data_IF_238674074152
#
_entry.id   IF_238674074152
#
_cell.length_a   1.000
_cell.length_b   1.000
_cell.length_c   1.000
_cell.angle_alpha   90.00
_cell.angle_beta   90.00
_cell.angle_gamma   90.00
#
_symmetry.space_group_name_H-M   'P 1'
#
loop_
_entity.id
_entity.type
_entity.pdbx_description
1 polymer ?
#
# COMPACT_ATOMS: atom_id res chain seq x y z
N UNK A 1 -5.54 -0.50 10.10
CA UNK A 1 -5.61 0.70 9.22
C UNK A 1 -5.65 0.34 7.74
N UNK A 2 -5.80 1.45 7.49
CA UNK A 2 -6.07 1.59 5.13
C UNK A 2 -4.85 0.76 4.46
N UNK A 3 -3.57 1.35 5.62
CA UNK A 3 -2.65 0.46 4.58
C UNK A 3 -2.49 -1.11 4.27
N UNK A 4 -2.46 -1.39 5.79
CA UNK A 4 -2.46 -2.53 6.53
C UNK A 4 -3.16 -3.60 5.50
N UNK A 5 -4.38 -3.31 4.86
CA UNK A 5 -5.58 -3.73 4.72
C UNK A 5 -5.00 -4.14 3.09
N UNK A 6 -4.43 -2.80 2.28
CA UNK A 6 -3.70 -3.31 0.78
C UNK A 6 -2.39 -4.43 0.95
N UNK A 7 -1.84 -4.41 2.32
CA UNK A 7 -0.42 -4.73 2.13
C UNK A 7 -0.80 -6.55 2.96
N UNK A 8 -2.01 -6.91 3.34
CA UNK A 8 -2.80 -8.12 3.36
C UNK A 8 -3.24 -8.76 1.95
N UNK A 9 -3.49 -8.11 1.55
CA UNK A 9 -3.77 -8.67 -0.24
C UNK A 9 -2.60 -8.53 -1.02
N UNK A 10 -1.91 -7.53 -1.00
CA UNK A 10 -0.53 -7.53 -1.85
C UNK A 10 0.21 -9.19 -1.48
N UNK A 11 0.39 -9.30 0.31
CA UNK A 11 1.36 -10.47 0.42
C UNK A 11 0.28 -11.85 -0.07
N UNK A 12 -0.95 -11.57 -0.25
CA UNK A 12 -1.77 -13.05 -0.86
C UNK A 12 -1.78 -12.62 -2.42
N UNK A 13 -1.10 -11.83 -3.15
CA UNK A 13 -1.53 -11.68 -4.35
C UNK A 13 -2.58 -11.44 -4.99
N UNK A 14 -3.78 -11.19 -4.26
CA UNK A 14 -5.39 -10.86 -4.13
C UNK A 14 -4.82 -9.46 -5.03
N UNK A 15 -4.67 -9.44 -6.01
CA UNK A 15 -4.65 -7.98 -6.58
C UNK A 15 -5.62 -7.30 -6.75
N UNK A 16 -6.76 -7.65 -7.20
CA UNK A 16 -8.27 -7.28 -7.91
C UNK A 16 -9.27 -6.69 -6.19
N UNK A 17 -8.56 -7.29 -5.00
CA UNK A 17 -9.02 -6.75 -3.58
C UNK A 17 -7.68 -5.78 -2.97
N UNK A 18 -6.54 -5.76 -3.39
CA UNK A 18 -5.98 -4.91 -2.91
C UNK A 18 -6.67 -3.40 -3.97
N UNK A 19 -6.84 -3.57 -5.40
CA UNK A 19 -7.38 -2.44 -5.98
C UNK A 19 -8.18 -2.32 -5.75
N UNK A 20 -9.45 -2.71 -5.09
CA UNK A 20 -11.21 -2.71 -4.47
C UNK A 20 -10.81 -1.90 -3.11
N UNK A 21 -9.68 -2.29 -2.33
CA UNK A 21 -9.54 -0.97 -1.36
C UNK A 21 -8.97 0.03 -1.64
N UNK A 22 -7.90 -0.09 -2.43
CA UNK A 22 -7.57 1.42 -2.81
C UNK A 22 -9.04 2.82 -3.63
N UNK A 23 -9.44 2.04 -4.00
CA UNK A 23 -10.76 2.56 -4.98
C UNK A 23 -11.82 2.79 -3.91
N UNK A 24 -12.40 1.82 -3.01
CA UNK A 24 -13.73 1.62 -2.25
C UNK A 24 -13.14 1.90 -0.66
N UNK A 25 -12.01 1.18 -0.58
CA UNK A 25 -11.91 1.26 0.80
C UNK A 25 -11.97 -0.31 1.76
N UNK A 26 -12.40 -1.14 0.64
CA UNK A 26 -12.93 -2.64 1.04
C UNK A 26 -12.55 -3.33 0.48
N UNK A 27 -12.36 -4.47 0.36
CA UNK A 27 -12.04 -5.36 0.04
C UNK A 27 -12.96 -5.91 -1.04
N UNK A 28 -12.59 -6.11 -2.28
CA UNK A 28 -13.04 -6.71 -3.32
C UNK A 28 -13.28 -7.99 -3.35
N UNK A 29 -14.51 -8.74 -3.86
CA UNK A 29 -14.22 -10.11 -4.34
C UNK A 29 -13.05 -10.07 -5.93
N UNK A 30 -12.64 -10.70 -6.30
CA UNK A 30 -12.18 -11.24 -7.61
C UNK A 30 -13.29 -12.08 -7.93
N UNK A 31 -13.63 -12.36 -9.44
CA UNK A 31 -14.23 -13.60 -10.45
C UNK A 31 -13.17 -14.27 -10.69
N UNK A 32 -13.54 -15.38 -10.29
CA UNK A 32 -12.50 -16.81 -10.79
C UNK A 32 -12.55 -17.13 -12.35
N UNK A 33 -11.13 -16.48 -12.91
CA UNK A 33 -10.79 -16.88 -14.47
C UNK A 33 -11.26 -15.35 -14.86
N UNK A 34 -11.41 -14.56 -14.64
CA UNK A 34 -11.51 -13.35 -15.32
C UNK A 34 -9.89 -12.66 -15.19
N UNK A 35 -9.89 -12.17 -16.58
CA UNK A 35 -8.50 -10.91 -16.39
C UNK A 35 -8.46 -10.23 -15.35
N UNK A 36 -7.18 -9.65 -14.84
CA UNK A 36 -6.95 -8.58 -14.01
C UNK A 36 -7.28 -7.66 -14.44
N UNK A 37 -7.97 -6.67 -13.50
CA UNK A 37 -8.34 -5.19 -14.09
C UNK A 37 -6.96 -4.87 -14.31
N UNK A 38 -7.17 -3.33 -14.84
CA UNK A 38 -5.65 -2.37 -15.48
C UNK A 38 -5.18 -1.95 -13.58
N UNK A 39 -5.64 -1.68 -13.34
CA UNK A 39 -5.52 -1.02 -11.84
C UNK A 39 -4.45 -2.30 -11.09
N UNK A 40 -5.33 -3.43 -11.23
CA UNK A 40 -4.89 -4.58 -10.31
C UNK A 40 -3.42 -5.10 -11.14
N UNK A 41 -3.38 -5.51 -12.31
CA UNK A 41 -2.14 -5.28 -12.88
C UNK A 41 -0.84 -3.74 -12.51
N UNK A 42 -1.25 -2.98 -12.51
CA UNK A 42 -0.44 -2.00 -12.00
C UNK A 42 0.42 -1.74 -10.55
N UNK A 43 -0.80 -2.29 -9.12
CA UNK A 43 -0.35 -3.08 -8.26
C UNK A 43 0.85 -4.23 -8.04
N UNK A 44 0.43 -5.18 -9.08
CA UNK A 44 0.97 -6.21 -8.93
C UNK A 44 2.37 -5.57 -9.94
N UNK A 45 2.46 -5.08 -10.48
CA UNK A 45 3.38 -4.73 -11.70
C UNK A 45 4.51 -3.58 -10.75
N UNK A 46 4.12 -2.83 -9.41
CA UNK A 46 4.75 -2.01 -8.73
C UNK A 46 5.46 -2.54 -7.69
N UNK A 47 4.82 -4.11 -7.57
CA UNK A 47 5.24 -4.99 -6.19
C UNK A 47 6.06 -5.94 -6.74
N UNK A 48 6.23 -6.00 -7.93
CA UNK A 48 7.01 -7.34 -8.55
C UNK A 48 8.62 -7.02 -8.44
N UNK A 49 9.30 -5.80 -8.31
CA UNK A 49 10.90 -6.10 -7.63
C UNK A 49 10.82 -6.09 -6.25
N UNK A 50 10.28 -5.63 -5.54
CA UNK A 50 10.25 -5.66 -3.93
C UNK A 50 10.45 -7.77 -3.54
N UNK A 51 9.37 -8.64 -4.48
CA UNK A 51 9.12 -9.91 -4.36
C UNK A 51 10.40 -10.31 -4.89
N UNK A 52 10.53 -10.25 -5.89
CA UNK A 52 11.74 -10.72 -6.80
C UNK A 52 13.55 -10.48 -5.87
N UNK A 53 13.05 -9.34 -4.81
CA UNK A 53 14.18 -8.99 -4.23
C UNK A 53 14.29 -9.96 -2.87
N UNK A 54 13.26 -9.53 -2.37
CA UNK A 54 12.95 -10.26 -0.84
C UNK A 54 11.75 -11.08 -0.61
N UNK A 55 10.97 -11.65 -1.65
CA UNK A 55 10.55 -13.00 -1.54
C UNK A 55 8.89 -12.53 -0.87
N UNK A 56 9.16 -12.13 0.07
CA UNK A 56 7.45 -11.49 0.87
C UNK A 56 8.14 -10.51 1.99
N UNK A 57 7.03 -10.19 2.60
CA UNK A 57 6.94 -8.79 3.66
C UNK A 57 6.62 -9.58 5.02
N UNK A 58 6.27 -8.92 6.48
CA UNK A 58 6.26 -9.78 7.48
C UNK A 58 5.06 -8.62 7.73
N UNK A 59 3.81 -9.36 8.31
CA UNK A 59 2.29 -8.60 8.47
C UNK A 59 2.33 -9.30 10.09
N UNK A 60 3.11 -9.64 10.93
CA UNK A 60 3.38 -9.63 12.24
C UNK A 60 3.23 -8.70 12.98
N UNK A 61 3.31 -8.79 14.23
CA UNK A 61 3.22 -7.11 14.96
C UNK A 61 4.20 -6.38 14.98
N UNK A 62 5.75 -6.67 14.67
CA UNK A 62 6.84 -5.86 13.95
C UNK A 62 6.54 -5.29 12.64
N UNK A 63 6.03 -6.42 11.49
CA UNK A 63 6.11 -5.89 10.49
C UNK A 63 4.72 -4.92 10.10
N UNK A 64 3.66 -4.66 11.07
CA UNK A 64 2.61 -4.00 11.34
C UNK A 64 2.87 -2.81 12.04
N UNK A 65 4.08 -2.41 12.90
CA UNK A 65 4.40 -1.52 13.68
C UNK A 65 4.15 -0.08 13.27
N UNK A 66 3.46 0.92 13.61
CA UNK A 66 3.71 2.11 13.42
C UNK A 66 4.60 2.72 13.48
N UNK A 67 5.55 2.25 14.18
CA UNK A 67 6.77 3.16 14.20
C UNK A 67 7.80 2.64 12.71
N UNK A 68 7.46 1.90 11.73
CA UNK A 68 7.57 2.31 10.53
C UNK A 68 6.61 2.61 9.53
N UNK A 69 5.90 3.54 9.94
CA UNK A 69 5.07 4.46 9.48
C UNK A 69 5.42 5.52 9.53
N UNK A 70 5.61 6.91 8.28
CA UNK A 70 6.38 7.48 8.17
C UNK A 70 5.45 8.39 7.84
N UNK A 71 5.10 9.71 7.94
CA UNK A 71 4.32 11.18 7.42
C UNK A 71 5.30 11.76 7.09
N UNK A 72 5.46 12.55 5.29
CA UNK A 72 6.07 12.68 4.79
C UNK A 72 5.78 14.27 5.09
N UNK A 73 6.85 15.94 5.03
CA UNK A 73 6.63 16.88 5.60
C UNK A 73 5.68 18.02 4.96
N UNK A 74 5.16 17.41 3.34
CA UNK A 74 3.38 17.70 2.60
C UNK A 74 2.31 17.17 3.54
N UNK A 75 2.85 16.82 4.54
CA UNK A 75 1.41 16.73 5.93
C UNK A 75 1.04 17.56 6.56
N UNK A 76 1.11 19.08 5.91
CA UNK A 76 1.50 20.11 6.96
C UNK A 76 -0.37 20.28 6.93
N UNK A 77 -0.54 21.53 8.03
CA UNK A 77 -1.68 22.07 7.96
C UNK A 77 -2.23 22.39 6.86
N UNK A 78 -3.16 22.37 5.92
CA UNK A 78 -3.77 23.16 4.62
C UNK A 78 -3.37 22.53 3.46
N UNK A 79 -2.79 21.19 3.81
CA UNK A 79 -1.94 20.45 2.50
C UNK A 79 -3.11 19.63 1.87
N UNK A 80 -3.23 19.75 0.31
CA UNK A 80 -4.35 19.21 -0.46
C UNK A 80 -4.35 17.65 -0.33
N UNK A 81 -2.97 17.22 0.00
CA UNK A 81 -2.69 15.74 0.12
C UNK A 81 -1.42 15.42 1.47
N UNK A 82 -1.83 13.91 2.18
CA UNK A 82 -1.22 13.64 3.00
C UNK A 82 0.03 12.67 2.23
N UNK A 83 1.39 12.80 2.31
CA UNK A 83 2.44 11.58 2.10
C UNK A 83 2.80 11.06 3.38
N UNK A 84 2.62 9.06 3.06
CA UNK A 84 3.18 8.57 4.11
C UNK A 84 3.53 7.50 3.38
N UNK A 85 4.75 7.11 4.19
CA UNK A 85 5.44 5.78 3.65
C UNK A 85 5.17 4.66 4.77
N UNK A 86 5.16 3.49 4.29
CA UNK A 86 5.45 2.44 5.31
C UNK A 86 6.50 1.56 4.79
N UNK A 87 7.34 1.16 6.01
CA UNK A 87 8.69 0.70 5.62
C UNK A 87 8.42 -1.31 5.40
N UNK A 88 8.75 -2.06 4.49
CA UNK A 88 8.71 -3.35 4.24
C UNK A 88 9.47 -4.25 4.98
N UNK A 89 9.21 -5.13 6.05
CA UNK A 89 10.33 -5.67 6.68
C UNK A 89 9.96 -7.19 6.21
N UNK A 90 11.12 -7.86 5.58
CA UNK A 90 11.11 -9.16 5.22
C UNK A 90 11.48 -10.09 6.35
N UNK A 91 11.27 -11.33 6.14
CA UNK A 91 11.71 -12.38 7.63
C UNK A 91 13.07 -12.66 7.83
N UNK A 92 14.33 -12.01 7.25
CA UNK A 92 15.46 -11.96 7.95
C UNK A 92 15.35 -10.52 8.13
N UNK A 93 14.61 -9.91 8.29
CA UNK A 93 14.58 -8.45 9.26
C UNK A 93 15.06 -7.12 8.38
N UNK A 94 15.12 -7.35 6.77
CA UNK A 94 16.05 -6.52 6.45
C UNK A 94 14.82 -5.34 6.03
N UNK A 95 15.13 -3.97 7.04
CA UNK A 95 13.62 -3.23 6.37
C UNK A 95 14.32 -1.65 5.36
N UNK A 96 14.58 -2.13 4.24
CA UNK A 96 15.16 -1.46 2.93
C UNK A 96 14.24 -0.75 2.22
N UNK A 97 13.20 -1.48 2.25
CA UNK A 97 12.06 -1.25 1.06
C UNK A 97 10.35 -0.54 1.75
N UNK A 98 10.18 -0.04 1.16
CA UNK A 98 9.12 1.18 1.21
C UNK A 98 7.26 0.65 0.62
N UNK A 99 6.44 0.95 0.80
CA UNK A 99 5.32 1.19 0.51
C UNK A 99 4.83 2.67 0.63
N UNK A 100 4.94 3.52 -0.77
CA UNK A 100 4.22 4.65 -0.79
C UNK A 100 3.13 5.45 -1.19
N UNK A 101 2.17 6.06 -0.46
CA UNK A 101 0.64 5.80 -0.33
C UNK A 101 0.96 7.83 -0.50
N UNK A 102 -0.49 8.59 -1.27
CA UNK A 102 -0.87 9.77 -0.74
C UNK A 102 -2.69 9.40 -0.46
N UNK A 103 -2.33 10.22 0.80
CA UNK A 103 -4.39 10.29 0.87
C UNK A 103 -4.65 11.91 0.52
N UNK A 104 -5.87 12.07 -0.51
CA UNK A 104 -6.45 12.91 -0.81
C UNK A 104 -7.23 13.52 0.03
N UNK A 105 -7.39 14.51 0.53
CA UNK A 105 -7.82 15.13 1.32
C UNK A 105 -9.15 15.76 1.35
N UNK A 106 -9.48 16.43 0.45
CA UNK A 106 -10.41 16.48 -0.16
C UNK A 106 -11.55 15.17 -0.40
N UNK A 107 -10.91 14.45 -1.01
CA UNK A 107 -11.90 13.28 -1.67
C UNK A 107 -11.96 12.31 -0.45
N UNK A 108 -11.17 12.30 0.34
CA UNK A 108 -11.30 11.29 2.02
C UNK A 108 -12.48 12.41 2.59
N UNK A 109 -12.77 13.59 2.40
CA UNK A 109 -13.49 14.15 3.50
C UNK A 109 -14.78 14.00 2.48
N UNK A 110 -15.08 13.99 1.31
CA UNK A 110 -16.24 13.84 0.64
C UNK A 110 -16.27 12.45 0.84
N UNK A 111 -16.04 11.35 0.87
CA UNK A 111 -15.89 9.76 1.14
C UNK A 111 -16.50 9.60 2.13
N UNK A 112 -16.37 10.30 3.29
CA UNK A 112 -16.21 10.17 4.68
C UNK A 112 -15.27 9.37 4.91
N UNK A 113 -14.24 8.87 4.30
CA UNK A 113 -13.29 8.11 4.88
C UNK A 113 -11.80 8.02 4.25
N UNK A 114 -10.89 7.34 5.22
CA UNK A 114 -9.41 7.71 4.29
C UNK A 114 -9.58 6.89 2.97
N UNK A 115 -9.25 7.75 1.78
CA UNK A 115 -9.19 7.27 0.52
C UNK A 115 -7.04 7.30 0.53
N UNK A 116 -6.93 6.21 0.00
CA UNK A 116 -5.18 5.80 -0.19
C UNK A 116 -4.92 5.77 -1.97
N UNK A 117 -3.75 6.56 -2.48
CA UNK A 117 -3.65 6.01 -3.53
C UNK A 117 -2.12 5.48 -3.18
N UNK A 118 -1.73 4.24 -4.25
CA UNK A 118 -0.58 3.93 -4.11
C UNK A 118 0.29 4.56 -5.28
N UNK A 119 1.39 5.08 -4.45
CA UNK A 119 2.54 5.52 -5.17
C UNK A 119 3.81 4.69 -5.53
N UNK A 120 4.34 4.23 -5.14
CA UNK A 120 5.67 3.53 -4.96
C UNK A 120 5.46 2.25 -4.36
N UNK A 121 6.16 1.35 -4.61
CA UNK A 121 6.99 0.73 -3.86
C UNK A 121 8.73 0.22 -4.65
N UNK A 122 9.27 0.80 -3.51
CA UNK A 122 11.02 1.12 -3.97
C UNK A 122 11.46 0.90 -2.80
N UNK A 123 13.19 0.58 -3.05
CA UNK A 123 14.19 -0.10 -1.88
C UNK A 123 14.04 1.65 -1.42
N UNK A 124 14.51 1.89 -0.25
CA UNK A 124 14.98 3.31 0.79
C UNK A 124 16.07 4.00 -0.18
N UNK A 125 16.29 5.42 -0.07
CA UNK A 125 17.65 5.76 -0.49
C UNK A 125 18.23 5.85 -2.11
N UNK A 126 17.09 5.39 -3.43
CA UNK A 126 17.26 5.47 -4.66
C UNK A 126 17.11 7.15 -4.97
#
# INVERSE_FOLDING_TARGET
>A
TAIFGVLQDAAAHAWESAASRLATGEAGAADDGAPLSAAARQIAAAFTPFFEARERFRLDAEGRSTKHTYWLDDSSAGAAEWSVAHMLIDPAGHNDWEAAFTVPLAESRAQNRAVLRLERIAPVGR
#
